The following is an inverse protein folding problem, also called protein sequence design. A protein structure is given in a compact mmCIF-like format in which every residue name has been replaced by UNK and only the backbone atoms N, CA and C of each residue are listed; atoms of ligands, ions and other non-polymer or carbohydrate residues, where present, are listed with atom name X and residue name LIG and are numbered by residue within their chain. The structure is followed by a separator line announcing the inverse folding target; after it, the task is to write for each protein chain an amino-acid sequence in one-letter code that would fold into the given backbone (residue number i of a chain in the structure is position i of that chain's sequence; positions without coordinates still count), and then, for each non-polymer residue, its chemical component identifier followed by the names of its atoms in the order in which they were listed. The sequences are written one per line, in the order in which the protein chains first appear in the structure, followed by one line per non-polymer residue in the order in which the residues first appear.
data_IF_221604167913
#
_entry.id   IF_221604167913
#
_cell.length_a   1.000
_cell.length_b   1.000
_cell.length_c   1.000
_cell.angle_alpha   90.00
_cell.angle_beta   90.00
_cell.angle_gamma   90.00
#
_symmetry.space_group_name_H-M   'P 1'
#
loop_
_entity.id
_entity.type
_entity.pdbx_description
1 polymer ?
#
# COMPACT_ATOMS: atom_id res chain seq x y z
N UNK A 1 8.99 -6.81 -37.51
CA UNK A 1 7.77 -6.37 -36.74
C UNK A 1 7.13 -6.66 -35.55
N UNK A 2 7.56 -6.87 -34.16
CA UNK A 2 6.93 -8.11 -33.18
C UNK A 2 5.93 -7.05 -32.85
N UNK A 3 4.58 -7.36 -32.85
CA UNK A 3 3.37 -6.73 -31.82
C UNK A 3 3.63 -6.80 -30.22
N UNK A 4 4.22 -5.90 -29.94
CA UNK A 4 3.47 -6.08 -28.26
C UNK A 4 2.85 -6.88 -28.03
N UNK A 5 3.35 -8.14 -27.53
CA UNK A 5 2.16 -8.89 -26.63
C UNK A 5 1.86 -8.56 -25.19
N UNK A 6 0.54 -8.32 -24.68
CA UNK A 6 0.91 -8.27 -23.31
C UNK A 6 1.01 -9.42 -22.67
N UNK A 7 1.86 -9.30 -21.20
CA UNK A 7 2.27 -10.80 -20.86
C UNK A 7 0.86 -11.66 -20.35
N UNK A 8 0.75 -12.52 -19.94
CA UNK A 8 0.01 -13.57 -19.61
C UNK A 8 -1.04 -13.56 -18.53
N UNK A 9 0.31 -13.02 -17.53
CA UNK A 9 -0.43 -12.81 -15.75
C UNK A 9 -1.25 -11.15 -16.17
N UNK A 10 -1.01 -10.57 -16.75
CA UNK A 10 -1.78 -9.20 -17.00
C UNK A 10 -2.66 -8.91 -17.96
N UNK A 11 -2.88 -10.44 -19.19
CA UNK A 11 -3.91 -10.53 -19.92
C UNK A 11 -4.93 -11.25 -18.99
N UNK A 12 -5.09 -12.37 -17.95
CA UNK A 12 -5.37 -12.77 -16.97
C UNK A 12 -6.09 -11.90 -15.91
N UNK A 13 -5.39 -10.72 -14.97
CA UNK A 13 -5.91 -9.73 -14.88
C UNK A 13 -6.97 -9.21 -15.06
N UNK A 14 -6.69 -8.59 -16.37
CA UNK A 14 -7.06 -7.58 -17.43
C UNK A 14 -9.12 -8.36 -17.54
N UNK A 15 -8.52 -9.76 -17.79
CA UNK A 15 -9.96 -10.58 -18.20
C UNK A 15 -10.60 -10.67 -16.70
N UNK A 16 -10.03 -11.05 -16.07
CA UNK A 16 -10.50 -11.01 -14.26
C UNK A 16 -11.26 -9.88 -13.81
N UNK A 17 -10.71 -8.62 -14.21
CA UNK A 17 -11.55 -7.36 -14.32
C UNK A 17 -12.63 -6.96 -15.24
N UNK A 18 -12.58 -7.29 -16.42
CA UNK A 18 -13.37 -7.18 -17.28
C UNK A 18 -14.76 -7.95 -17.11
N UNK A 19 -14.38 -9.41 -16.71
CA UNK A 19 -15.81 -9.79 -16.48
C UNK A 19 -16.33 -9.45 -14.68
N UNK A 20 -15.70 -9.14 -14.09
CA UNK A 20 -16.09 -8.42 -13.32
C UNK A 20 -16.84 -7.05 -12.86
N UNK A 21 -16.47 -6.11 -14.24
CA UNK A 21 -17.01 -5.06 -14.50
C UNK A 21 -18.79 -5.40 -15.74
N UNK A 22 -18.23 -6.45 -16.16
CA UNK A 22 -19.43 -7.20 -16.80
C UNK A 22 -20.31 -7.55 -16.01
N UNK A 23 -20.66 -7.54 -14.83
CA UNK A 23 -21.53 -8.31 -13.76
C UNK A 23 -22.09 -7.18 -12.48
N UNK A 24 -21.54 -5.85 -12.81
CA UNK A 24 -21.92 -5.05 -12.29
C UNK A 24 -23.11 -4.07 -12.45
N UNK A 25 -24.29 -3.88 -11.82
CA UNK A 25 -25.24 -3.05 -11.97
C UNK A 25 -24.54 -1.34 -12.36
N UNK A 26 -24.39 -0.86 -13.08
CA UNK A 26 -24.61 0.57 -13.56
C UNK A 26 -25.54 1.10 -12.67
N UNK A 27 -24.68 1.57 -11.75
CA UNK A 27 -25.10 2.87 -10.32
C UNK A 27 -25.04 4.09 -11.18
N UNK A 28 -25.56 4.93 -11.62
CA UNK A 28 -25.33 6.40 -12.11
C UNK A 28 -25.07 7.43 -10.77
N UNK A 29 -23.51 7.85 -10.93
CA UNK A 29 -23.56 8.47 -9.89
C UNK A 29 -23.33 9.97 -9.79
N UNK A 30 -24.38 10.20 -9.40
CA UNK A 30 -24.20 12.16 -9.17
C UNK A 30 -23.50 12.34 -8.60
N UNK A 31 -22.36 13.52 -9.58
CA UNK A 31 -21.31 14.12 -9.02
C UNK A 31 -21.50 15.49 -7.55
N UNK A 32 -20.93 15.25 -6.87
CA UNK A 32 -20.44 15.91 -5.76
C UNK A 32 -18.43 15.89 -5.46
N UNK A 33 -18.29 17.29 -5.83
CA UNK A 33 -17.07 17.75 -5.77
C UNK A 33 -16.64 17.57 -4.31
N UNK A 34 -15.32 17.00 -4.23
CA UNK A 34 -14.81 18.02 -2.20
C UNK A 34 -13.31 18.01 -2.90
N UNK A 35 -13.14 19.25 -3.15
CA UNK A 35 -11.38 19.52 -3.03
C UNK A 35 -11.03 19.29 -1.92
N UNK A 36 -9.60 19.08 -2.09
CA UNK A 36 -8.71 18.75 -0.40
C UNK A 36 -7.56 18.28 -1.45
N UNK A 37 -6.63 19.53 -0.81
CA UNK A 37 -5.02 20.05 -1.06
C UNK A 37 -4.51 19.64 0.23
N UNK A 38 -3.56 18.31 0.17
CA UNK A 38 -2.78 18.07 1.33
C UNK A 38 -1.83 17.20 0.54
N UNK A 39 -0.44 17.60 0.46
CA UNK A 39 0.27 16.63 0.21
C UNK A 39 1.00 15.75 1.22
N UNK A 40 0.64 14.62 1.32
CA UNK A 40 1.62 13.38 2.10
C UNK A 40 1.83 12.43 0.79
N UNK A 41 3.31 12.63 1.37
CA UNK A 41 4.21 11.70 0.88
C UNK A 41 3.97 10.19 1.04
N UNK A 42 2.91 10.02 0.02
CA UNK A 42 2.54 8.33 -0.36
C UNK A 42 3.14 7.71 -0.86
N UNK A 43 4.22 6.46 0.14
CA UNK A 43 4.77 5.56 -0.56
C UNK A 43 3.74 4.43 -0.97
N UNK A 44 3.14 4.39 -1.99
CA UNK A 44 2.42 3.01 -1.84
C UNK A 44 3.02 1.79 -1.16
N UNK A 45 2.74 1.41 -0.07
CA UNK A 45 2.68 0.64 0.88
C UNK A 45 1.16 0.29 0.48
N UNK A 46 1.63 -0.98 -0.14
CA UNK A 46 0.03 -1.97 -0.69
C UNK A 46 -0.55 -2.48 0.39
N UNK A 47 -1.67 -2.01 1.40
CA UNK A 47 -2.13 -2.08 2.39
C UNK A 47 -3.42 -1.91 1.87
N UNK A 48 -4.10 -1.25 0.96
CA UNK A 48 -5.53 -0.98 0.69
C UNK A 48 -5.87 -2.77 0.51
N UNK A 49 -6.44 -3.34 1.57
CA UNK A 49 -7.52 -4.18 1.43
C UNK A 49 -8.66 -3.74 0.50
N UNK A 50 -8.49 -3.29 -0.68
CA UNK A 50 -9.60 -3.46 -1.56
C UNK A 50 -9.84 -4.24 -2.48
N UNK A 51 -10.47 -5.43 -2.02
CA UNK A 51 -10.98 -6.02 -3.10
C UNK A 51 -11.18 -5.44 -4.59
N UNK A 52 -10.22 -5.90 -5.34
CA UNK A 52 -10.03 -5.61 -7.02
C UNK A 52 -11.27 -4.67 -7.61
N UNK A 53 -12.08 -3.61 -7.22
CA UNK A 53 -13.19 -2.95 -7.62
C UNK A 53 -13.14 -1.47 -7.85
N UNK A 54 -11.54 -0.96 -7.45
CA UNK A 54 -11.06 0.10 -7.93
C UNK A 54 -10.88 -0.31 -9.57
N UNK A 55 -11.16 0.35 -10.46
CA UNK A 55 -10.66 0.31 -11.83
C UNK A 55 -9.13 0.20 -12.38
N UNK A 56 -8.57 0.47 -11.37
CA UNK A 56 -6.60 0.63 -11.63
C UNK A 56 -6.45 -0.77 -11.86
N UNK A 57 -5.76 -1.01 -12.59
CA UNK A 57 -4.31 -1.98 -13.52
C UNK A 57 -3.82 -2.07 -11.81
N UNK A 58 -3.62 -3.64 -11.77
CA UNK A 58 -2.77 -3.77 -10.33
C UNK A 58 -1.60 -3.12 -10.83
N UNK A 59 -0.87 -3.05 -9.62
CA UNK A 59 0.95 -2.49 -9.64
C UNK A 59 1.61 -3.98 -10.12
N UNK A 60 2.44 -3.60 -10.70
CA UNK A 60 3.51 -4.88 -10.82
C UNK A 60 4.46 -4.91 -9.61
N UNK A 61 4.91 -5.71 -8.82
CA UNK A 61 5.78 -6.23 -7.78
C UNK A 61 4.95 -5.65 -5.98
N UNK A 62 3.45 -5.55 -6.74
CA UNK A 62 2.58 -5.11 -5.47
C UNK A 62 1.99 -6.13 -5.12
N UNK A 63 1.40 -6.81 -3.59
CA UNK A 63 0.83 -7.40 -3.35
C UNK A 63 -1.04 -7.25 -3.96
N UNK A 64 -1.50 -8.26 -4.30
CA UNK A 64 -2.69 -8.79 -4.91
C UNK A 64 -3.69 -9.66 -3.68
N UNK A 65 -4.60 -8.99 -3.12
CA UNK A 65 -4.96 -10.04 -2.34
C UNK A 65 -6.89 -10.12 -2.94
N UNK A 66 -6.87 -11.65 -3.00
CA UNK A 66 -8.28 -12.16 -3.45
C UNK A 66 -8.78 -12.88 -1.92
N UNK A 67 -9.64 -12.34 -2.01
CA UNK A 67 -10.86 -11.89 -0.81
C UNK A 67 -11.98 -13.92 -0.84
N UNK A 68 -11.40 -14.42 0.29
CA UNK A 68 -11.98 -15.65 0.95
C UNK A 68 -12.94 -15.49 1.69
N UNK A 69 -14.04 -16.04 0.95
CA UNK A 69 -15.33 -16.41 1.78
C UNK A 69 -16.22 -14.55 2.59
N UNK A 70 -16.84 -15.20 3.76
CA UNK A 70 -17.67 -13.61 3.44
C UNK A 70 -16.90 -12.82 4.82
N UNK A 71 -16.69 -11.97 5.21
CA UNK A 71 -16.24 -10.59 5.78
C UNK A 71 -17.17 -10.72 6.90
N UNK A 72 -16.40 -10.45 8.23
CA UNK A 72 -16.76 -10.34 9.52
C UNK A 72 -16.90 -9.64 10.28
N UNK A 73 -17.61 -8.99 10.96
CA UNK A 73 -17.48 -7.92 12.03
C UNK A 73 -17.90 -8.14 13.47
N UNK A 74 -17.38 -6.97 13.89
CA UNK A 74 -17.36 -7.18 15.87
C UNK A 74 -17.55 -5.53 16.05
N UNK A 75 -18.58 -5.18 16.46
CA UNK A 75 -18.39 -4.01 17.37
C UNK A 75 -18.11 -4.01 18.94
N UNK A 76 -16.89 -3.61 20.05
CA UNK A 76 -16.88 -3.63 21.10
C UNK A 76 -16.62 -2.25 22.05
N UNK A 77 -16.51 -2.40 23.23
CA UNK A 77 -15.91 -1.45 23.81
C UNK A 77 -14.60 -2.21 24.81
N UNK A 78 -13.35 -1.57 25.22
CA UNK A 78 -12.26 -1.46 25.57
C UNK A 78 -11.70 -2.41 25.13
N UNK A 79 -10.79 -3.99 25.78
CA UNK A 79 -10.50 -5.26 25.39
C UNK A 79 -11.69 -5.75 24.58
N UNK A 80 -11.52 -6.45 23.45
CA UNK A 80 -12.21 -7.53 22.54
C UNK A 80 -11.83 -8.55 21.65
N UNK A 81 -12.10 -8.93 20.94
CA UNK A 81 -11.58 -9.90 19.69
C UNK A 81 -12.69 -10.14 18.45
N UNK A 82 -12.44 -10.47 17.15
CA UNK A 82 -12.80 -10.72 16.54
C UNK A 82 -12.75 -12.51 15.95
N UNK A 83 -13.59 -13.37 16.10
CA UNK A 83 -13.83 -14.58 15.50
C UNK A 83 -13.93 -14.97 13.86
N UNK A 84 -13.06 -15.25 12.92
CA UNK A 84 -13.57 -15.38 11.97
C UNK A 84 -13.81 -16.60 11.35
N UNK A 85 -14.14 -17.68 12.04
CA UNK A 85 -14.12 -18.95 12.33
C UNK A 85 -13.10 -19.59 11.40
N UNK A 86 -13.26 -20.97 10.81
CA UNK A 86 -12.72 -21.53 10.17
C UNK A 86 -11.55 -21.29 9.36
N UNK A 87 -10.49 -21.45 8.91
CA UNK A 87 -9.44 -20.59 7.92
C UNK A 87 -9.96 -21.66 6.80
N UNK A 88 -10.91 -20.80 5.63
CA UNK A 88 -10.80 -21.56 4.31
C UNK A 88 -9.37 -22.17 3.92
N UNK A 89 -10.05 -23.42 2.78
CA UNK A 89 -8.41 -23.36 2.11
C UNK A 89 -7.55 -22.50 1.23
N UNK A 90 -6.74 -22.41 0.59
CA UNK A 90 -6.00 -21.46 -0.06
C UNK A 90 -5.57 -19.79 0.52
N UNK A 91 -6.23 -19.50 2.02
CA UNK A 91 -6.04 -18.04 2.48
C UNK A 91 -4.74 -18.56 3.46
N UNK A 92 -3.80 -17.27 2.60
CA UNK A 92 -2.58 -17.07 3.31
C UNK A 92 -2.08 -15.83 4.63
N UNK A 93 -3.61 -14.78 4.46
CA UNK A 93 -3.68 -13.84 4.92
C UNK A 93 -4.87 -13.62 5.82
N UNK A 94 -4.88 -12.39 6.39
CA UNK A 94 -6.44 -11.95 7.10
C UNK A 94 -6.15 -10.51 6.22
N UNK A 95 -6.98 -9.86 5.66
CA UNK A 95 -7.31 -8.65 6.28
C UNK A 95 -8.39 -7.83 7.12
N UNK A 96 -7.85 -6.99 7.32
CA UNK A 96 -8.53 -6.24 8.90
C UNK A 96 -8.22 -4.75 8.52
N UNK A 97 -9.71 -4.14 8.94
CA UNK A 97 -10.27 -3.01 9.44
C UNK A 97 -10.80 -2.61 10.52
N UNK A 98 -9.90 -1.33 10.90
CA UNK A 98 -10.66 -0.92 12.41
C UNK A 98 -11.48 0.28 11.97
N UNK A 99 -12.32 0.52 12.63
CA UNK A 99 -13.35 1.74 12.90
C UNK A 99 -12.79 2.47 14.32
N UNK A 100 -12.00 3.27 14.67
CA UNK A 100 -12.01 3.93 15.60
C UNK A 100 -13.90 4.64 15.91
N UNK A 101 -14.37 4.13 17.02
CA UNK A 101 -15.86 5.01 17.11
C UNK A 101 -15.36 6.48 18.42
N UNK A 102 -14.25 6.24 19.30
CA UNK A 102 -13.85 6.80 20.47
C UNK A 102 -12.77 6.87 20.07
N UNK A 103 -11.77 8.22 20.50
CA UNK A 103 -10.31 8.53 20.75
C UNK A 103 -9.61 7.51 21.50
N UNK A 104 -8.54 7.17 21.27
CA UNK A 104 -7.78 6.49 22.14
C UNK A 104 -6.34 5.76 21.31
N UNK A 105 -5.29 4.70 22.41
CA UNK A 105 -5.08 4.06 21.86
C UNK A 105 -5.23 2.24 21.72
N UNK A 106 -5.35 2.20 20.53
CA UNK A 106 -5.42 0.76 19.99
C UNK A 106 -4.14 -0.87 19.70
N UNK A 107 -4.00 -1.16 20.63
CA UNK A 107 -3.04 -2.31 20.27
C UNK A 107 -4.06 -3.19 19.56
N UNK A 108 -3.52 -3.51 18.16
CA UNK A 108 -3.86 -4.33 17.01
C UNK A 108 -3.14 -5.50 16.57
N UNK A 109 -3.74 -6.69 15.92
CA UNK A 109 -3.41 -7.70 16.16
C UNK A 109 -2.49 -8.05 14.86
N UNK A 110 -0.60 -7.87 15.15
CA UNK A 110 0.18 -8.12 13.91
C UNK A 110 0.53 -7.05 13.05
N UNK A 111 -0.09 -5.84 13.50
CA UNK A 111 0.42 -4.46 13.17
C UNK A 111 1.08 -3.64 14.09
N UNK A 112 0.99 -3.74 15.54
CA UNK A 112 1.47 -2.66 16.45
C UNK A 112 0.25 -2.20 16.81
N UNK A 113 0.26 -0.70 17.31
CA UNK A 113 -0.59 -0.10 18.39
C UNK A 113 -1.12 1.47 17.08
N UNK A 114 -2.22 1.79 17.22
CA UNK A 114 -2.58 2.61 16.26
C UNK A 114 -3.10 4.14 17.45
N UNK A 115 -2.66 4.99 17.08
CA UNK A 115 -3.99 6.29 17.80
C UNK A 115 -4.44 7.39 17.37
N UNK A 116 -6.03 7.32 17.35
CA UNK A 116 -7.11 7.84 16.88
C UNK A 116 -7.38 9.09 17.72
N UNK A 117 -6.87 10.28 17.19
CA UNK A 117 -7.41 11.21 17.69
C UNK A 117 -8.85 12.01 17.98
N UNK A 118 -9.50 11.63 16.94
CA UNK A 118 -10.92 11.99 16.73
C UNK A 118 -11.84 10.91 16.44
N UNK A 119 -13.07 10.79 16.99
CA UNK A 119 -13.98 10.05 16.77
C UNK A 119 -14.76 9.83 15.65
N UNK A 120 -15.10 8.62 15.06
CA UNK A 120 -15.57 8.22 13.96
C UNK A 120 -14.96 8.30 12.07
N UNK A 121 -13.71 9.69 12.23
CA UNK A 121 -13.39 9.87 11.06
C UNK A 121 -12.02 8.66 10.93
N UNK A 122 -11.34 8.46 12.15
CA UNK A 122 -10.76 7.44 11.88
C UNK A 122 -10.79 5.69 11.24
N UNK A 123 -10.35 5.12 10.45
CA UNK A 123 -9.74 3.93 10.28
C UNK A 123 -9.00 3.54 9.79
N UNK A 124 -8.09 2.55 10.29
CA UNK A 124 -7.17 1.71 9.71
C UNK A 124 -7.40 0.53 9.47
N UNK A 125 -6.77 0.18 8.17
CA UNK A 125 -6.42 -1.06 7.32
C UNK A 125 -5.12 -1.60 7.28
N UNK A 126 -5.26 -3.00 7.17
CA UNK A 126 -4.17 -3.40 7.07
C UNK A 126 -4.45 -4.86 7.20
N UNK A 127 -3.57 -5.86 6.46
CA UNK A 127 -3.39 -6.78 6.13
C UNK A 127 -2.21 -7.45 6.71
N UNK A 128 -2.52 -8.94 6.96
CA UNK A 128 -1.44 -9.80 8.39
C UNK A 128 -1.42 -11.05 7.97
N UNK A 129 -0.25 -11.59 7.73
CA UNK A 129 -0.34 -13.17 7.49
C UNK A 129 -0.83 -14.00 8.44
N UNK A 130 -1.00 -15.43 7.74
CA UNK A 130 -1.96 -15.72 8.61
C UNK A 130 -1.26 -16.90 10.13
N UNK A 131 0.28 -17.54 9.81
CA UNK A 131 0.86 -17.76 10.92
C UNK A 131 1.48 -16.53 12.03
N UNK A 132 0.67 -14.96 11.86
CA UNK A 132 1.62 -14.47 13.04
C UNK A 132 0.13 -14.15 13.54
N UNK A 133 -1.08 -14.80 13.46
CA UNK A 133 -1.85 -14.02 14.13
C UNK A 133 -3.11 -15.37 14.61
N UNK A 134 -3.66 -15.25 15.57
CA UNK A 134 -4.96 -16.37 16.03
C UNK A 134 -6.08 -16.18 15.02
N UNK A 135 -6.56 -16.45 14.15
CA UNK A 135 -8.06 -15.60 13.52
C UNK A 135 -9.17 -15.87 13.78
N UNK A 136 -9.29 -16.94 14.86
CA UNK A 136 -10.34 -17.30 16.12
C UNK A 136 -10.11 -16.38 16.94
N UNK A 137 -9.19 -15.70 17.74
CA UNK A 137 -8.68 -14.44 18.55
C UNK A 137 -8.16 -13.17 18.10
N UNK A 138 -9.06 -12.21 17.20
CA UNK A 138 -7.95 -11.40 16.59
C UNK A 138 -8.37 -10.79 18.02
N UNK A 139 -7.36 -10.14 18.71
CA UNK A 139 -8.09 -8.89 20.05
C UNK A 139 -7.34 -7.92 19.50
N UNK A 140 -8.31 -7.26 19.82
CA UNK A 140 -7.87 -5.10 20.28
C UNK A 140 -8.22 -5.19 21.37
N UNK A 141 -6.65 -4.34 21.91
CA UNK A 141 -6.63 -3.82 23.26
C UNK A 141 -6.53 -2.97 23.39
N UNK A 142 -7.55 -1.73 24.05
CA UNK A 142 -7.40 -0.93 24.21
C UNK A 142 -8.83 -0.20 26.02
N UNK A 143 -8.37 0.94 26.11
CA UNK A 143 -9.14 1.21 27.65
C UNK A 143 -10.53 0.39 27.27
N UNK A 144 -11.05 0.31 28.72
CA UNK A 144 -12.52 -0.40 29.27
C UNK A 144 -13.62 0.41 28.08
N UNK A 145 -13.69 1.43 28.10
CA UNK A 145 -14.91 2.48 27.55
C UNK A 145 -14.44 3.17 26.16
N UNK A 146 -13.28 2.65 25.44
CA UNK A 146 -13.08 3.25 24.16
C UNK A 146 -13.76 1.95 23.25
N UNK A 147 -14.66 2.89 22.40
CA UNK A 147 -15.40 2.06 21.26
C UNK A 147 -14.45 1.72 20.53
N UNK A 148 -15.08 0.35 19.50
CA UNK A 148 -14.36 0.32 18.37
C UNK A 148 -15.30 -0.82 17.15
N UNK A 149 -14.54 -0.68 15.99
CA UNK A 149 -15.69 -2.17 15.28
C UNK A 149 -14.30 -2.56 14.50
N UNK A 150 -14.30 -3.24 14.58
CA UNK A 150 -13.08 -4.49 13.72
C UNK A 150 -13.86 -5.11 12.93
N UNK A 151 -13.33 -4.83 10.94
CA UNK A 151 -14.12 -6.08 10.58
C UNK A 151 -12.92 -6.58 9.71
N UNK A 152 -12.83 -8.09 9.32
CA UNK A 152 -12.08 -8.80 8.52
C UNK A 152 -12.76 -10.14 7.85
N UNK A 153 -11.39 -10.74 6.97
CA UNK A 153 -11.76 -11.47 5.74
C UNK A 153 -10.36 -12.36 5.73
N UNK A 154 -10.73 -13.36 5.52
CA UNK A 154 -9.37 -14.45 4.69
C UNK A 154 -9.23 -14.16 3.52
N UNK A 155 -8.09 -13.55 3.60
CA UNK A 155 -7.79 -13.39 1.91
C UNK A 155 -6.48 -14.23 1.38
N UNK A 156 -6.52 -14.43 -0.11
CA UNK A 156 -5.40 -15.18 -0.92
C UNK A 156 -4.30 -13.97 -1.19
N UNK A 157 -3.27 -13.91 -0.80
CA UNK A 157 -2.27 -13.37 -1.14
C UNK A 157 -1.32 -13.46 -1.95
N UNK A 158 -0.98 -12.48 -3.19
CA UNK A 158 -0.05 -12.99 -3.99
C UNK A 158 0.62 -11.81 -4.29
N UNK A 159 2.03 -12.00 -4.73
CA UNK A 159 3.01 -10.66 -4.71
C UNK A 159 2.82 -10.92 -6.47
N UNK A 160 2.35 -9.94 -7.42
CA UNK A 160 2.63 -9.77 -8.70
C UNK A 160 3.83 -9.77 -9.22
N UNK A 161 4.78 -10.39 -10.34
CA UNK A 161 5.82 -10.16 -10.65
C UNK A 161 5.94 -8.91 -10.98
N UNK A 162 7.30 -8.47 -11.00
CA UNK A 162 7.82 -7.07 -11.57
C UNK A 162 7.76 -7.03 -13.29
N UNK A 163 7.68 -6.09 -13.82
CA UNK A 163 6.85 -6.23 -15.45
C UNK A 163 8.70 -5.30 -15.82
N UNK A 164 8.79 -5.86 -17.33
CA UNK A 164 10.11 -5.00 -17.51
C UNK A 164 9.35 -4.41 -19.19
N UNK A 165 10.18 -3.07 -18.97
CA UNK A 165 9.69 -2.42 -20.46
C UNK A 165 10.62 -3.02 -21.63
N UNK A 166 10.82 -2.00 -23.12
CA UNK A 166 11.40 -2.24 -24.30
C UNK A 166 13.02 -2.57 -23.82
N UNK A 167 13.31 -1.54 -22.94
CA UNK A 167 14.67 -1.23 -22.14
C UNK A 167 15.12 -2.31 -21.85
N UNK A 168 14.52 -3.66 -21.55
CA UNK A 168 14.75 -4.37 -20.33
C UNK A 168 14.72 -4.06 -19.17
N UNK A 169 14.46 -2.84 -18.78
CA UNK A 169 14.60 -2.51 -17.46
C UNK A 169 13.20 -2.76 -16.55
N UNK A 170 13.70 -3.17 -15.48
CA UNK A 170 12.64 -3.60 -14.59
C UNK A 170 11.36 -2.45 -13.50
N UNK A 171 10.12 -3.14 -13.67
CA UNK A 171 9.37 -1.97 -12.54
C UNK A 171 8.57 -2.48 -12.10
N UNK A 172 8.07 -1.53 -11.07
CA UNK A 172 6.93 -2.08 -9.77
C UNK A 172 7.18 -1.52 -8.51
N UNK A 173 6.36 -2.03 -7.54
CA UNK A 173 6.63 -1.84 -6.39
C UNK A 173 7.46 -2.36 -5.88
N UNK A 174 8.27 -1.97 -4.41
CA UNK A 174 9.90 -2.50 -3.86
C UNK A 174 8.50 -3.56 -2.34
N UNK A 175 7.71 -3.69 -2.40
CA UNK A 175 6.96 -4.59 -1.54
C UNK A 175 7.11 -5.72 -1.24
N UNK A 176 7.22 -6.33 -2.76
CA UNK A 176 7.79 -8.11 -2.84
C UNK A 176 9.17 -8.07 -2.42
N UNK A 177 9.99 -7.05 -1.80
CA UNK A 177 11.29 -7.46 -1.38
C UNK A 177 12.09 -7.83 -3.06
N UNK A 178 12.16 -7.59 -3.96
CA UNK A 178 12.69 -6.96 -5.15
C UNK A 178 12.55 -5.75 -5.34
N UNK A 179 13.72 -5.34 -5.72
CA UNK A 179 13.94 -4.24 -6.34
C UNK A 179 14.33 -3.47 -7.51
N UNK A 180 13.16 -3.17 -7.97
CA UNK A 180 13.00 -2.86 -9.37
C UNK A 180 13.76 -1.59 -9.93
N UNK A 181 14.19 -1.52 -11.25
CA UNK A 181 14.79 -0.37 -11.86
C UNK A 181 14.51 0.27 -11.69
N UNK A 182 12.95 0.36 -11.83
CA UNK A 182 12.34 1.97 -11.70
C UNK A 182 10.98 1.24 -10.97
N UNK A 183 11.08 2.26 -9.57
CA UNK A 183 10.17 2.02 -8.72
C UNK A 183 9.00 2.97 -8.52
N UNK A 184 7.95 2.59 -8.21
CA UNK A 184 6.85 2.97 -8.35
C UNK A 184 6.18 3.87 -7.16
N UNK A 185 6.41 5.48 -7.60
CA UNK A 185 5.73 6.42 -6.27
C UNK A 185 4.57 7.24 -7.07
N UNK A 186 4.22 7.74 -6.42
CA UNK A 186 3.43 8.96 -6.81
C UNK A 186 3.57 10.99 -6.84
N UNK A 187 3.89 11.14 -8.00
CA UNK A 187 4.24 12.50 -8.17
C UNK A 187 3.48 13.54 -7.19
N UNK A 188 4.29 14.59 -7.30
CA UNK A 188 3.59 15.88 -6.49
C UNK A 188 2.39 16.62 -6.76
N UNK A 189 2.37 15.93 -8.38
CA UNK A 189 0.85 16.67 -8.93
C UNK A 189 -0.47 15.04 -9.03
N UNK A 190 -0.15 13.82 -7.65
CA UNK A 190 -1.17 13.27 -7.83
C UNK A 190 -0.97 12.12 -9.15
N UNK A 191 -0.05 11.99 -10.06
CA UNK A 191 -0.20 11.23 -10.49
C UNK A 191 0.54 9.98 -10.23
N UNK A 192 0.67 8.74 -10.65
CA UNK A 192 1.34 7.42 -10.47
C UNK A 192 2.56 7.54 -11.55
N UNK A 193 3.62 6.61 -11.53
CA UNK A 193 4.42 6.64 -11.89
C UNK A 193 5.85 6.08 -11.54
N UNK A 194 7.00 6.10 -11.81
CA UNK A 194 7.92 5.41 -11.56
C UNK A 194 9.32 6.40 -11.71
N UNK A 195 9.71 6.15 -10.46
CA UNK A 195 11.21 6.85 -10.48
C UNK A 195 12.27 5.97 -10.71
N UNK A 196 13.55 6.02 -11.23
CA UNK A 196 14.98 5.62 -11.25
C UNK A 196 15.54 5.18 -9.71
N UNK A 197 15.68 3.74 -9.53
CA UNK A 197 16.19 3.59 -8.50
C UNK A 197 17.48 4.32 -8.16
N UNK A 198 18.46 4.36 -8.97
CA UNK A 198 19.82 4.58 -8.72
C UNK A 198 19.40 6.37 -8.17
N UNK A 199 18.47 7.62 -8.95
CA UNK A 199 18.08 8.93 -8.96
C UNK A 199 17.58 8.35 -6.81
N UNK A 200 16.52 7.71 -6.83
CA UNK A 200 16.00 7.56 -5.79
C UNK A 200 17.36 7.25 -4.44
N UNK A 201 17.86 6.18 -4.26
CA UNK A 201 18.78 5.89 -3.59
C UNK A 201 19.66 7.20 -3.24
N UNK A 202 20.32 8.15 -4.20
CA UNK A 202 21.50 8.92 -4.42
C UNK A 202 20.68 10.06 -3.62
N UNK A 203 18.91 10.24 -3.81
CA UNK A 203 18.65 11.26 -3.26
C UNK A 203 18.27 10.81 -1.47
N UNK A 204 17.98 9.99 -1.13
CA UNK A 204 17.39 9.08 -0.15
C UNK A 204 18.81 9.01 1.05
N UNK A 205 20.11 9.12 0.23
CA UNK A 205 20.95 8.78 0.81
C UNK A 205 21.74 7.63 1.09
N UNK A 206 21.29 6.28 0.27
CA UNK A 206 21.64 5.07 0.41
C UNK A 206 22.78 4.87 -0.19
N UNK A 207 22.97 5.66 -1.15
CA UNK A 207 24.44 5.33 -2.04
C UNK A 207 25.50 6.22 -0.92
N UNK A 208 25.26 7.08 -0.44
CA UNK A 208 26.14 7.73 0.54
C UNK A 208 26.91 6.72 1.39
N UNK A 209 25.32 6.27 2.40
CA UNK A 209 25.33 5.03 3.46
C UNK A 209 26.58 4.08 2.85
N UNK A 210 26.25 3.52 2.20
CA UNK A 210 27.58 2.45 1.69
C UNK A 210 29.00 3.17 1.52
N UNK A 211 29.47 4.54 2.00
CA UNK A 211 30.95 4.75 2.26
C UNK A 211 30.94 5.32 3.86
N UNK A 212 30.02 5.67 4.29
CA UNK A 212 29.99 5.88 6.05
C UNK A 212 30.78 4.65 6.47
N UNK A 213 31.64 4.92 7.77
CA UNK A 213 32.45 4.08 8.47
C UNK A 213 32.19 4.25 9.85
N UNK A 214 31.65 5.60 10.16
CA UNK A 214 31.11 5.60 11.46
C UNK A 214 29.44 6.29 11.32
N UNK A 215 28.77 6.10 12.58
CA UNK A 215 28.03 7.37 12.98
C UNK A 215 28.08 8.52 12.88
N UNK A 216 28.97 8.96 13.02
CA UNK A 216 29.66 10.63 12.85
C UNK A 216 29.51 11.00 11.12
N UNK A 217 30.33 10.33 10.12
CA UNK A 217 29.81 10.24 8.78
C UNK A 217 28.35 10.63 8.11
N UNK A 218 27.44 9.52 8.87
CA UNK A 218 26.10 9.76 8.73
C UNK A 218 25.57 11.27 9.20
N UNK A 219 25.92 11.75 10.51
CA UNK A 219 25.41 13.01 10.89
C UNK A 219 26.25 14.06 9.80
N UNK A 220 27.42 14.03 9.67
CA UNK A 220 28.26 15.11 9.49
C UNK A 220 27.45 14.98 7.42
N UNK A 221 26.90 13.85 6.69
CA UNK A 221 25.96 13.59 5.64
C UNK A 221 24.80 14.33 5.87
N UNK A 222 24.24 14.02 6.80
CA UNK A 222 22.88 14.86 7.08
C UNK A 222 23.06 16.23 7.68
N UNK A 223 24.01 17.13 8.21
CA UNK A 223 24.13 18.52 8.04
C UNK A 223 24.64 18.68 7.29
N UNK A 224 25.33 18.42 6.15
CA UNK A 224 25.46 18.72 5.15
C UNK A 224 24.64 18.97 3.92
N UNK A 225 23.75 18.15 3.84
CA UNK A 225 22.41 18.00 3.14
C UNK A 225 20.96 18.89 3.88
N UNK A 226 21.11 19.06 5.18
CA UNK A 226 20.33 19.86 5.87
C UNK A 226 18.76 19.59 5.43
N UNK A 227 18.04 20.98 4.97
CA UNK A 227 16.79 20.84 4.62
C UNK A 227 16.43 20.75 2.65
N UNK A 228 17.39 20.45 2.37
CA UNK A 228 17.57 20.56 0.95
C UNK A 228 17.02 18.85 0.38
N UNK A 229 15.46 19.88 -0.38
CA UNK A 229 14.70 18.81 -0.89
C UNK A 229 15.13 18.38 -2.49
N UNK A 230 15.40 16.93 -2.84
CA UNK A 230 16.38 16.31 -4.10
C UNK A 230 14.84 16.48 -4.95
N UNK A 231 14.14 16.82 -6.11
CA UNK A 231 13.53 16.87 -7.10
C UNK A 231 14.22 15.84 -8.02
N UNK A 232 13.39 14.40 -7.91
CA UNK A 232 13.57 13.23 -8.84
C UNK A 232 12.41 13.52 -10.14
N UNK A 233 12.77 13.44 -11.60
CA UNK A 233 11.57 13.17 -12.27
C UNK A 233 10.51 11.97 -12.59
N UNK A 234 9.77 11.85 -12.30
CA UNK A 234 8.64 10.63 -12.30
C UNK A 234 8.37 10.35 -14.00
N UNK A 235 8.71 9.16 -14.12
CA UNK A 235 8.55 8.35 -15.52
C UNK A 235 7.67 7.69 -15.51
N UNK A 236 6.66 7.23 -17.08
CA UNK A 236 5.57 6.20 -17.44
C UNK A 236 6.70 4.75 -17.12
N UNK A 237 5.98 3.43 -17.48
CA UNK A 237 6.63 2.47 -17.53
C UNK A 237 7.56 2.14 -18.77
N UNK A 238 7.61 3.21 -19.56
CA UNK A 238 8.40 3.54 -20.43
C UNK A 238 9.92 3.91 -19.93
N UNK A 239 10.03 4.45 -19.18
CA UNK A 239 11.46 4.67 -18.58
C UNK A 239 11.60 5.97 -18.98
N UNK A 240 10.90 6.61 -19.81
CA UNK A 240 11.38 7.86 -20.85
C UNK A 240 10.47 8.91 -20.75
N UNK A 241 8.70 8.31 -21.07
CA UNK A 241 8.13 9.60 -20.76
C UNK A 241 8.05 10.39 -19.56
N UNK A 242 8.35 11.54 -19.01
CA UNK A 242 8.03 11.85 -18.03
C UNK A 242 6.46 12.72 -17.71
N UNK A 243 5.70 12.41 -16.15
CA UNK A 243 4.65 12.40 -16.23
C UNK A 243 4.67 13.45 -14.90
N UNK A 244 5.63 13.55 -14.08
CA UNK A 244 5.97 14.83 -13.20
C UNK A 244 7.09 14.66 -12.13
N UNK A 245 7.15 15.29 -10.85
CA UNK A 245 8.09 14.81 -9.94
C UNK A 245 8.07 14.87 -8.80
N UNK A 246 9.10 14.03 -8.25
CA UNK A 246 8.69 13.28 -6.88
C UNK A 246 10.14 14.02 -6.06
N UNK A 247 9.59 14.46 -4.73
CA UNK A 247 10.56 15.31 -3.82
C UNK A 247 10.74 14.11 -2.61
N UNK A 248 12.89 13.82 -2.30
CA UNK A 248 12.85 13.08 -1.36
C UNK A 248 13.67 14.43 -0.48
N UNK A 249 13.24 13.94 0.64
CA UNK A 249 13.90 15.49 1.86
C UNK A 249 13.22 16.37 1.65
N UNK A 250 13.22 17.55 3.03
CA UNK A 250 12.59 18.96 3.25
C UNK A 250 11.25 18.31 3.70
N UNK A 251 11.22 17.73 5.47
CA UNK A 251 10.54 18.31 5.92
C UNK A 251 10.67 19.69 6.69
N UNK A 252 9.70 20.22 6.35
CA UNK A 252 9.08 21.90 7.05
C UNK A 252 8.05 21.40 8.35
#
# INVERSE_FOLDING_TARGET
MNTPALSPAFSSALRAHLVAEARSPRRRRRRWGVWAAGATAAVVLGGTSAAVASGVLPLPGAPQDTALGVERSVEGAGTGALDLGPVPDGATDVALTLQCRDAGTFDLPGTGSVVCTEPGDSAASWTVALDAVDPTNLRVVTDARVRWSLAGQYVSRETLPLETNPDGLTFGSIVAGETPDLVAVIATNGRDGYVRRTDLEDADGTTAARSFRSPADALAWQEERGTTSITIPVYASDGRTVLGDFVVGGSR
#
